data_IF_159991738555
#
_entry.id   IF_159991738555
#
_cell.length_a   1.000
_cell.length_b   1.000
_cell.length_c   1.000
_cell.angle_alpha   90.00
_cell.angle_beta   90.00
_cell.angle_gamma   90.00
#
_symmetry.space_group_name_H-M   'P 1'
#
loop_
_entity.id
_entity.type
_entity.pdbx_description
1 polymer ?
#
# COMPACT_ATOMS: atom_id res chain seq x y z
N UNK A 1 33.06 -58.78 -42.40
CA UNK A 1 31.68 -59.00 -41.44
C UNK A 1 31.77 -57.46 -40.07
N UNK A 2 31.10 -56.84 -40.18
CA UNK A 2 31.19 -55.66 -39.17
C UNK A 2 30.40 -54.85 -39.63
N UNK A 3 29.07 -54.76 -39.80
CA UNK A 3 27.14 -54.24 -40.01
C UNK A 3 27.78 -53.00 -39.13
N UNK A 4 27.92 -52.02 -39.72
CA UNK A 4 27.10 -50.63 -40.10
C UNK A 4 25.64 -50.15 -39.61
N UNK A 5 25.39 -50.57 -38.02
CA UNK A 5 24.05 -50.27 -38.00
C UNK A 5 23.48 -49.25 -38.37
N UNK A 6 22.58 -49.11 -39.07
CA UNK A 6 21.48 -48.33 -39.73
C UNK A 6 21.14 -48.22 -38.74
N UNK A 7 20.99 -46.86 -37.42
CA UNK A 7 20.14 -46.28 -36.88
C UNK A 7 18.82 -45.80 -37.40
N UNK A 8 18.16 -46.23 -37.96
CA UNK A 8 16.58 -46.13 -38.62
C UNK A 8 15.73 -47.10 -37.95
N UNK A 9 15.61 -46.85 -36.96
CA UNK A 9 14.22 -47.11 -35.39
C UNK A 9 13.12 -47.08 -36.10
N UNK A 10 11.67 -47.05 -36.27
CA UNK A 10 10.34 -47.15 -36.02
C UNK A 10 9.69 -45.74 -35.92
N UNK A 11 10.61 -45.07 -35.50
CA UNK A 11 9.54 -43.58 -34.93
C UNK A 11 9.93 -42.71 -36.35
N UNK A 12 8.81 -42.28 -37.00
CA UNK A 12 8.85 -41.13 -37.89
C UNK A 12 9.58 -39.85 -37.27
N UNK A 13 9.15 -39.07 -38.20
CA UNK A 13 10.10 -37.14 -38.02
C UNK A 13 9.16 -36.62 -37.18
N UNK A 14 8.28 -37.30 -36.94
CA UNK A 14 6.91 -36.32 -36.09
C UNK A 14 7.48 -36.99 -34.51
N UNK A 15 7.65 -38.31 -34.53
CA UNK A 15 7.70 -38.77 -33.08
C UNK A 15 8.76 -38.37 -32.66
N UNK A 16 9.99 -38.56 -33.21
CA UNK A 16 11.19 -37.52 -32.91
C UNK A 16 11.22 -36.30 -32.54
N UNK A 17 10.62 -35.28 -33.21
CA UNK A 17 9.86 -33.92 -32.55
C UNK A 17 9.23 -33.80 -31.36
N UNK A 18 8.80 -35.25 -31.46
CA UNK A 18 7.21 -34.81 -30.00
C UNK A 18 8.45 -35.89 -29.04
N UNK A 19 9.25 -36.50 -29.00
CA UNK A 19 9.93 -37.19 -28.10
C UNK A 19 11.35 -35.94 -27.32
N UNK A 20 11.71 -35.18 -28.56
CA UNK A 20 12.68 -34.05 -27.86
C UNK A 20 12.22 -32.61 -27.24
N UNK A 21 10.77 -32.51 -27.59
CA UNK A 21 9.85 -31.63 -26.66
C UNK A 21 9.41 -32.25 -25.22
N UNK A 22 9.19 -33.26 -24.84
CA UNK A 22 8.66 -34.36 -24.33
C UNK A 22 9.65 -34.32 -23.29
N UNK A 23 11.08 -34.55 -23.66
CA UNK A 23 12.38 -33.95 -22.74
C UNK A 23 13.28 -33.13 -22.53
N UNK A 24 12.80 -32.21 -23.22
CA UNK A 24 12.60 -30.95 -22.68
C UNK A 24 11.72 -30.22 -21.38
N UNK A 25 10.54 -30.88 -21.55
CA UNK A 25 9.54 -30.33 -20.82
C UNK A 25 9.73 -31.24 -19.15
N UNK A 26 10.29 -32.23 -19.49
CA UNK A 26 10.57 -33.15 -18.73
C UNK A 26 11.72 -32.84 -17.72
N UNK A 27 12.83 -32.38 -18.40
CA UNK A 27 13.99 -31.81 -18.13
C UNK A 27 14.95 -33.38 -18.35
N UNK A 28 14.76 -34.38 -19.07
CA UNK A 28 15.60 -35.47 -19.59
C UNK A 28 16.75 -34.96 -20.34
N UNK A 29 18.08 -34.59 -19.41
CA UNK A 29 19.53 -33.98 -20.40
C UNK A 29 19.68 -35.20 -20.96
N UNK A 30 19.54 -36.73 -20.94
CA UNK A 30 20.26 -37.76 -21.04
C UNK A 30 19.99 -37.96 -22.93
N UNK A 31 18.79 -38.30 -22.90
CA UNK A 31 17.48 -38.26 -23.69
C UNK A 31 17.92 -37.16 -24.73
N UNK A 32 18.07 -35.66 -24.46
CA UNK A 32 18.18 -34.83 -25.32
C UNK A 32 19.97 -34.43 -25.67
N UNK A 33 21.12 -34.98 -24.96
CA UNK A 33 21.87 -35.38 -25.15
C UNK A 33 22.50 -36.32 -26.54
N UNK A 34 21.90 -37.48 -25.97
CA UNK A 34 21.43 -38.65 -27.66
C UNK A 34 21.16 -37.85 -28.75
N UNK A 35 19.73 -37.05 -28.85
CA UNK A 35 19.34 -36.73 -29.97
C UNK A 35 19.73 -35.65 -30.44
N UNK A 36 20.59 -35.06 -29.44
CA UNK A 36 22.00 -34.06 -30.22
C UNK A 36 22.59 -34.50 -31.09
N UNK A 37 22.95 -35.47 -30.72
CA UNK A 37 24.55 -35.73 -31.82
C UNK A 37 23.97 -36.58 -33.03
N UNK A 38 22.47 -36.82 -32.94
CA UNK A 38 21.81 -37.80 -33.85
C UNK A 38 20.76 -37.00 -34.62
N UNK A 39 19.79 -37.10 -34.26
CA UNK A 39 18.19 -36.24 -34.85
C UNK A 39 18.77 -34.72 -34.97
N UNK A 40 19.06 -33.60 -34.14
CA UNK A 40 19.34 -32.39 -33.47
C UNK A 40 20.74 -31.76 -34.54
N UNK A 41 21.39 -32.86 -34.91
CA UNK A 41 22.55 -32.43 -35.89
C UNK A 41 22.34 -31.45 -37.09
N UNK A 42 21.18 -31.24 -36.79
CA UNK A 42 20.18 -30.80 -38.45
C UNK A 42 19.60 -29.58 -37.76
N UNK A 43 20.26 -28.24 -37.92
CA UNK A 43 19.65 -27.01 -37.32
C UNK A 43 18.46 -26.84 -37.45
N UNK A 44 17.60 -27.34 -38.39
CA UNK A 44 16.43 -27.21 -39.29
C UNK A 44 15.12 -27.58 -38.06
N UNK A 45 15.53 -29.26 -37.58
CA UNK A 45 14.83 -29.61 -36.87
C UNK A 45 14.86 -29.03 -35.44
N UNK A 46 15.94 -28.38 -35.21
CA UNK A 46 15.61 -27.76 -33.92
C UNK A 46 14.53 -26.38 -33.75
N UNK A 47 14.25 -25.48 -34.95
CA UNK A 47 13.12 -24.81 -35.54
C UNK A 47 11.86 -25.58 -35.43
N UNK A 48 12.20 -26.67 -36.03
CA UNK A 48 10.62 -27.31 -36.12
C UNK A 48 9.97 -28.20 -34.66
N UNK A 49 10.82 -28.11 -34.25
CA UNK A 49 10.39 -28.68 -32.34
C UNK A 49 9.98 -27.67 -32.14
N UNK A 50 8.45 -27.24 -32.30
CA UNK A 50 7.57 -26.27 -31.55
C UNK A 50 6.21 -27.27 -31.02
N UNK A 51 5.40 -26.98 -30.13
CA UNK A 51 4.22 -26.93 -29.94
C UNK A 51 3.00 -26.85 -30.33
N UNK A 52 1.99 -27.43 -29.88
CA UNK A 52 0.87 -26.50 -30.66
C UNK A 52 0.07 -25.09 -30.58
N UNK A 53 1.07 -24.49 -29.69
CA UNK A 53 0.94 -23.19 -29.37
C UNK A 53 2.40 -22.45 -30.18
N UNK A 54 2.82 -22.74 -30.85
CA UNK A 54 4.56 -22.78 -31.45
C UNK A 54 5.35 -22.07 -30.81
N UNK A 55 5.27 -22.91 -29.42
CA UNK A 55 6.42 -22.70 -28.40
C UNK A 55 7.41 -23.08 -28.73
N UNK A 56 8.63 -22.56 -28.97
CA UNK A 56 9.74 -23.60 -29.39
C UNK A 56 10.80 -24.20 -28.12
N UNK A 57 11.72 -25.34 -28.17
CA UNK A 57 12.22 -25.43 -27.33
C UNK A 57 12.71 -24.85 -25.92
N UNK A 58 13.37 -23.27 -26.15
CA UNK A 58 13.60 -22.36 -25.16
C UNK A 58 12.42 -22.46 -24.33
N UNK A 59 11.33 -21.97 -24.87
CA UNK A 59 9.65 -21.95 -24.34
C UNK A 59 9.61 -23.11 -23.15
N UNK A 60 9.67 -23.81 -23.66
CA UNK A 60 9.38 -25.30 -23.17
C UNK A 60 10.33 -25.32 -21.89
N UNK A 61 11.11 -25.14 -22.26
CA UNK A 61 12.76 -24.81 -21.34
C UNK A 61 12.38 -24.32 -20.06
N UNK A 62 11.41 -23.41 -19.79
CA UNK A 62 11.36 -22.61 -18.72
C UNK A 62 10.86 -23.58 -17.48
N UNK A 63 11.10 -23.25 -16.17
CA UNK A 63 10.73 -23.50 -15.06
C UNK A 63 11.73 -23.03 -13.99
N UNK A 64 11.36 -23.89 -12.87
CA UNK A 64 12.23 -23.44 -11.60
C UNK A 64 13.93 -23.68 -11.48
N UNK A 65 14.95 -23.98 -12.95
CA UNK A 65 15.32 -24.50 -12.85
C UNK A 65 16.03 -24.25 -13.90
N UNK A 66 17.49 -23.23 -14.48
CA UNK A 66 17.69 -22.84 -15.56
C UNK A 66 18.56 -24.01 -15.91
N UNK A 67 18.75 -25.19 -15.80
CA UNK A 67 19.85 -26.17 -16.13
C UNK A 67 19.26 -26.71 -17.69
N UNK A 68 17.99 -26.57 -17.96
CA UNK A 68 16.92 -27.03 -19.35
C UNK A 68 17.65 -26.01 -19.99
N UNK A 69 16.79 -25.02 -19.56
CA UNK A 69 17.24 -23.59 -20.45
C UNK A 69 18.74 -23.45 -20.71
N UNK A 70 19.74 -23.61 -19.90
CA UNK A 70 21.38 -23.27 -20.16
C UNK A 70 20.98 -24.23 -21.35
N UNK A 71 21.05 -25.85 -21.31
CA UNK A 71 21.04 -26.79 -22.34
C UNK A 71 20.67 -26.52 -23.93
N UNK A 72 19.01 -26.02 -23.72
CA UNK A 72 18.63 -25.90 -24.97
C UNK A 72 19.06 -24.57 -25.84
N UNK A 73 20.01 -23.63 -24.76
CA UNK A 73 20.26 -22.48 -25.54
C UNK A 73 21.68 -22.26 -25.87
N UNK A 74 22.59 -23.44 -25.20
CA UNK A 74 24.11 -23.63 -25.42
C UNK A 74 24.16 -24.44 -26.46
N UNK A 75 24.12 -25.86 -25.78
CA UNK A 75 24.01 -26.91 -26.72
C UNK A 75 23.28 -27.28 -28.01
N UNK A 76 22.03 -26.95 -28.09
CA UNK A 76 21.21 -26.83 -29.07
C UNK A 76 20.81 -25.21 -29.99
N UNK A 77 21.58 -24.36 -29.64
CA UNK A 77 21.77 -23.30 -30.26
C UNK A 77 19.99 -22.78 -30.34
N UNK A 78 19.61 -23.10 -29.65
CA UNK A 78 17.96 -22.55 -29.62
C UNK A 78 17.46 -20.78 -29.71
N UNK A 79 16.76 -20.38 -30.58
CA UNK A 79 16.37 -18.96 -30.28
C UNK A 79 15.95 -18.63 -29.58
N UNK A 80 16.17 -17.47 -28.43
CA UNK A 80 16.11 -16.87 -27.36
C UNK A 80 15.22 -15.65 -27.53
N UNK A 81 14.95 -15.46 -28.70
CA UNK A 81 13.52 -14.53 -29.66
C UNK A 81 12.83 -15.25 -30.19
N UNK A 82 12.67 -16.17 -30.66
CA UNK A 82 11.99 -17.17 -31.53
C UNK A 82 10.55 -16.72 -30.84
N UNK A 83 9.31 -15.83 -31.45
CA UNK A 83 8.34 -15.87 -31.44
C UNK A 83 7.35 -17.01 -31.12
N UNK A 84 6.62 -17.02 -30.04
CA UNK A 84 5.30 -18.24 -30.41
C UNK A 84 3.79 -17.53 -31.19
N UNK A 85 3.45 -18.55 -31.60
CA UNK A 85 2.16 -17.77 -32.57
C UNK A 85 1.32 -16.98 -31.97
N UNK A 86 1.37 -16.99 -30.42
CA UNK A 86 0.70 -15.07 -30.05
C UNK A 86 1.87 -14.08 -30.18
N UNK A 87 2.98 -14.82 -30.97
CA UNK A 87 3.89 -13.41 -30.47
C UNK A 87 4.85 -13.19 -29.15
N UNK A 88 4.54 -13.99 -28.75
CA UNK A 88 5.57 -13.80 -27.01
C UNK A 88 7.29 -15.01 -27.84
N UNK A 89 8.01 -13.93 -27.17
CA UNK A 89 9.01 -15.00 -26.83
C UNK A 89 9.35 -15.60 -26.13
N UNK A 90 10.46 -16.32 -25.69
CA UNK A 90 10.29 -17.18 -24.22
C UNK A 90 10.78 -16.06 -23.28
N UNK A 91 11.39 -14.72 -23.09
CA UNK A 91 11.15 -13.70 -22.12
C UNK A 91 9.88 -13.24 -21.68
N UNK A 92 8.97 -13.56 -22.82
CA UNK A 92 7.62 -12.87 -22.26
C UNK A 92 7.08 -13.97 -21.53
N UNK A 93 7.05 -15.40 -21.93
CA UNK A 93 6.49 -16.13 -21.21
C UNK A 93 7.01 -16.54 -19.57
N UNK A 94 8.72 -16.47 -19.51
CA UNK A 94 9.22 -16.06 -18.39
C UNK A 94 9.17 -15.41 -17.13
N UNK A 95 8.32 -13.90 -17.84
CA UNK A 95 7.94 -12.72 -17.33
C UNK A 95 6.67 -12.82 -16.45
N UNK A 96 5.93 -13.87 -17.88
CA UNK A 96 4.68 -13.97 -16.90
C UNK A 96 4.34 -15.11 -16.18
N UNK A 97 4.99 -16.12 -15.95
CA UNK A 97 5.47 -16.98 -14.93
C UNK A 97 5.90 -16.52 -13.79
N UNK A 98 6.64 -15.55 -13.88
CA UNK A 98 7.87 -14.90 -12.65
C UNK A 98 8.95 -15.70 -12.70
N UNK A 99 9.17 -16.26 -13.35
CA UNK A 99 10.56 -17.16 -13.34
C UNK A 99 11.85 -16.39 -13.57
N UNK A 100 12.10 -15.83 -12.21
CA UNK A 100 12.88 -14.54 -11.94
C UNK A 100 14.00 -15.03 -12.50
N UNK A 101 14.68 -16.53 -12.08
CA UNK A 101 16.36 -16.86 -12.68
C UNK A 101 16.13 -17.01 -14.35
N UNK A 102 15.04 -17.82 -14.82
CA UNK A 102 15.09 -18.05 -16.22
C UNK A 102 15.35 -16.27 -17.22
N UNK A 103 14.46 -15.27 -16.32
CA UNK A 103 14.09 -13.88 -16.96
C UNK A 103 16.04 -13.43 -16.65
N UNK A 104 16.66 -13.94 -16.21
CA UNK A 104 17.73 -13.57 -16.11
C UNK A 104 18.94 -14.42 -16.71
N UNK A 105 18.31 -15.40 -16.84
CA UNK A 105 19.28 -16.16 -18.06
C UNK A 105 19.20 -15.93 -19.31
N UNK A 106 17.85 -15.77 -19.59
CA UNK A 106 17.20 -15.12 -20.79
C UNK A 106 18.49 -13.68 -21.43
N UNK A 107 18.09 -12.82 -20.37
CA UNK A 107 19.06 -11.69 -20.48
C UNK A 107 20.32 -11.98 -21.00
N UNK A 108 21.29 -12.45 -20.30
CA UNK A 108 22.70 -13.62 -20.03
C UNK A 108 22.53 -13.87 -21.85
N UNK A 109 21.66 -14.54 -21.66
CA UNK A 109 22.20 -15.19 -23.61
C UNK A 109 21.58 -14.58 -24.67
N UNK A 110 21.35 -12.69 -24.15
CA UNK A 110 20.79 -11.97 -25.38
C UNK A 110 19.42 -12.19 -25.85
N UNK A 111 18.85 -12.33 -24.75
CA UNK A 111 17.20 -11.93 -25.32
C UNK A 111 17.24 -10.23 -25.32
N UNK A 112 16.14 -10.21 -26.37
CA UNK A 112 15.69 -8.57 -26.57
C UNK A 112 14.57 -8.79 -26.14
N UNK A 113 14.63 -7.55 -25.32
CA UNK A 113 13.51 -7.24 -24.19
C UNK A 113 12.77 -6.24 -24.81
N UNK A 114 12.89 -5.90 -25.67
CA UNK A 114 11.86 -5.01 -26.52
C UNK A 114 11.16 -5.18 -27.73
N UNK A 115 11.07 -6.49 -28.10
CA UNK A 115 10.17 -7.29 -28.50
C UNK A 115 8.89 -7.09 -28.18
N UNK A 116 7.52 -6.83 -28.80
CA UNK A 116 6.35 -6.92 -28.86
C UNK A 116 5.95 -8.39 -29.18
N UNK A 117 4.99 -8.64 -28.19
CA UNK A 117 4.31 -9.82 -28.51
C UNK A 117 2.27 -9.22 -29.67
N UNK A 118 1.97 -10.02 -29.77
CA UNK A 118 0.48 -10.02 -30.56
C UNK A 118 -0.35 -8.75 -30.09
N UNK A 119 -0.13 -8.81 -28.50
CA UNK A 119 -0.73 -7.89 -27.66
C UNK A 119 -0.51 -6.86 -27.44
N UNK A 120 0.42 -6.54 -28.38
CA UNK A 120 1.78 -5.61 -28.74
C UNK A 120 2.20 -4.98 -27.65
N UNK A 121 2.31 -5.78 -25.94
CA UNK A 121 3.31 -5.40 -24.96
C UNK A 121 4.39 -5.95 -24.98
N UNK A 122 5.48 -5.33 -24.23
CA UNK A 122 6.67 -5.57 -24.40
C UNK A 122 7.07 -7.07 -23.05
N UNK A 123 7.97 -7.57 -22.63
CA UNK A 123 7.87 -8.38 -21.72
C UNK A 123 7.97 -7.08 -20.34
N UNK A 124 8.38 -6.29 -20.46
CA UNK A 124 8.27 -5.10 -19.31
C UNK A 124 6.61 -4.98 -19.08
N UNK A 125 5.86 -4.82 -20.08
CA UNK A 125 4.85 -4.39 -19.78
C UNK A 125 4.02 -6.03 -19.07
N UNK A 126 4.29 -7.05 -19.68
CA UNK A 126 3.69 -8.39 -19.70
C UNK A 126 3.95 -9.30 -18.11
N UNK A 127 5.29 -8.53 -17.82
CA UNK A 127 5.60 -8.86 -16.28
C UNK A 127 4.52 -7.60 -15.43
N UNK A 128 4.54 -6.21 -15.48
CA UNK A 128 3.51 -5.69 -14.99
C UNK A 128 1.77 -6.02 -15.20
N UNK A 129 1.73 -6.35 -16.15
CA UNK A 129 0.21 -7.12 -16.37
C UNK A 129 -0.07 -8.37 -15.65
N UNK A 130 1.35 -9.10 -14.88
CA UNK A 130 1.22 -10.11 -14.11
C UNK A 130 1.53 -10.62 -12.73
N UNK A 131 2.40 -9.08 -12.43
CA UNK A 131 2.41 -9.41 -11.22
C UNK A 131 3.62 -9.32 -10.79
N UNK A 132 4.62 -9.49 -12.31
CA UNK A 132 5.96 -10.09 -11.65
C UNK A 132 7.06 -8.96 -11.44
N UNK A 133 6.83 -8.37 -9.92
CA UNK A 133 7.58 -7.14 -9.83
C UNK A 133 9.09 -7.47 -9.83
N UNK A 134 9.70 -8.94 -9.74
CA UNK A 134 10.65 -9.76 -9.29
C UNK A 134 11.52 -9.71 -10.93
N UNK A 135 10.49 -10.17 -11.67
CA UNK A 135 11.35 -9.70 -13.34
C UNK A 135 11.32 -8.00 -14.00
N UNK A 136 10.40 -7.72 -13.36
CA UNK A 136 10.38 -6.17 -13.77
C UNK A 136 11.46 -5.72 -13.40
N UNK A 137 12.28 -6.22 -11.66
CA UNK A 137 13.35 -5.19 -11.67
C UNK A 137 14.62 -6.20 -11.57
N UNK A 138 14.38 -6.86 -11.96
CA UNK A 138 15.83 -7.41 -13.50
C UNK A 138 15.28 -6.72 -14.48
N UNK A 139 14.58 -6.46 -15.82
CA UNK A 139 14.48 -6.21 -16.74
C UNK A 139 14.56 -4.89 -16.54
N UNK A 140 14.53 -3.62 -15.33
CA UNK A 140 14.81 -2.79 -14.93
C UNK A 140 16.80 -2.36 -14.60
N UNK A 141 16.88 -2.95 -13.78
CA UNK A 141 18.61 -3.50 -13.68
C UNK A 141 19.06 -3.31 -15.19
N UNK A 142 18.88 -4.48 -15.97
CA UNK A 142 19.47 -4.55 -16.89
C UNK A 142 19.34 -3.98 -18.38
N UNK A 143 18.24 -2.81 -18.08
CA UNK A 143 18.26 -1.46 -19.10
C UNK A 143 19.21 -0.40 -19.01
N UNK A 144 19.89 0.20 -20.16
CA UNK A 144 20.75 1.41 -20.20
C UNK A 144 20.15 2.18 -20.04
N UNK A 145 18.57 2.16 -19.90
CA UNK A 145 17.92 3.78 -19.06
C UNK A 145 16.69 3.17 -18.45
N UNK A 146 16.92 3.11 -17.05
CA UNK A 146 16.01 2.37 -16.33
C UNK A 146 14.99 3.56 -16.65
N UNK A 147 14.42 4.90 -16.12
CA UNK A 147 13.97 5.68 -16.53
C UNK A 147 12.99 6.00 -17.84
N UNK A 148 13.51 5.65 -19.08
CA UNK A 148 13.05 5.18 -20.20
C UNK A 148 12.14 3.80 -20.13
N UNK A 149 12.59 2.57 -19.65
CA UNK A 149 12.24 1.67 -19.42
C UNK A 149 11.16 1.53 -18.54
N UNK A 150 10.99 2.03 -17.24
CA UNK A 150 9.57 2.02 -16.52
C UNK A 150 8.81 2.67 -17.20
N UNK A 151 8.58 3.94 -18.51
CA UNK A 151 7.88 4.74 -19.15
C UNK A 151 7.88 4.32 -20.59
N UNK A 152 8.19 3.40 -20.76
CA UNK A 152 8.15 2.68 -22.17
C UNK A 152 6.78 2.68 -22.28
N UNK A 153 6.36 2.89 -23.72
CA UNK A 153 5.02 2.87 -24.41
C UNK A 153 4.89 1.22 -24.94
N UNK A 154 3.98 0.36 -25.14
CA UNK A 154 3.37 0.05 -26.50
C UNK A 154 2.66 0.49 -27.59
N UNK A 155 2.66 0.10 -28.56
CA UNK A 155 2.23 0.59 -29.84
C UNK A 155 0.32 0.84 -29.36
N UNK A 156 -0.18 0.56 -28.45
CA UNK A 156 -1.50 1.86 -28.16
C UNK A 156 -0.80 2.42 -27.21
N UNK A 157 0.16 3.24 -26.91
CA UNK A 157 0.48 4.50 -26.17
C UNK A 157 0.55 3.62 -24.49
N UNK A 158 0.04 2.86 -24.34
CA UNK A 158 0.26 2.17 -22.82
C UNK A 158 1.11 1.72 -22.21
N UNK A 159 1.40 2.49 -20.95
CA UNK A 159 2.65 2.43 -20.28
C UNK A 159 2.22 1.38 -19.14
N UNK A 160 3.02 0.67 -18.83
CA UNK A 160 3.55 -0.80 -17.93
C UNK A 160 2.20 -0.11 -16.63
N UNK A 161 2.52 0.98 -15.86
CA UNK A 161 1.61 2.04 -15.00
C UNK A 161 -0.18 1.32 -15.54
N UNK A 162 -0.79 1.58 -16.89
CA UNK A 162 -1.94 1.25 -17.25
C UNK A 162 -2.31 -0.45 -17.04
N UNK A 163 -1.07 -0.96 -17.24
CA UNK A 163 -1.90 -2.77 -17.28
C UNK A 163 -1.75 -2.88 -15.63
N UNK A 164 -0.72 -2.30 -14.97
CA UNK A 164 -1.08 -2.43 -13.47
C UNK A 164 -2.51 -2.07 -12.87
N UNK A 165 -3.12 -0.48 -13.77
CA UNK A 165 -4.16 -0.48 -13.66
C UNK A 165 -5.11 -0.95 -14.06
N UNK A 166 -5.66 -1.80 -14.82
CA UNK A 166 -6.38 -2.48 -15.65
C UNK A 166 -6.18 -3.86 -15.03
N UNK A 167 -5.44 -4.36 -14.43
CA UNK A 167 -5.38 -5.61 -13.30
C UNK A 167 -5.98 -5.45 -12.16
N UNK A 168 -5.55 -4.17 -11.43
CA UNK A 168 -5.60 -3.91 -9.80
C UNK A 168 -4.72 -4.14 -9.08
N UNK A 169 -3.03 -4.74 -9.51
CA UNK A 169 -2.20 -5.05 -8.36
C UNK A 169 -1.91 -3.47 -7.88
N UNK A 170 -1.83 -3.06 -6.65
CA UNK A 170 -1.81 -2.00 -6.26
C UNK A 170 0.01 -1.99 -6.29
N UNK A 171 0.72 -3.63 -5.35
CA UNK A 171 1.64 -3.40 -5.54
C UNK A 171 2.81 -3.27 -6.68
N UNK A 172 2.55 -3.74 -7.77
CA UNK A 172 2.56 -3.02 -9.00
C UNK A 172 2.85 -1.88 -9.38
N UNK A 173 1.84 -1.01 -9.39
CA UNK A 173 1.28 0.43 -9.31
C UNK A 173 2.20 1.38 -8.40
N UNK A 174 2.10 0.46 -7.62
CA UNK A 174 3.40 1.33 -5.93
C UNK A 174 4.64 1.62 -6.40
N UNK A 175 5.44 -0.08 -6.80
CA UNK A 175 6.52 -0.21 -7.54
C UNK A 175 6.60 0.50 -8.79
N UNK A 176 6.11 0.52 -10.07
CA UNK A 176 5.98 1.46 -10.85
C UNK A 176 6.22 2.82 -10.92
N UNK A 177 5.40 3.18 -9.81
CA UNK A 177 5.43 4.97 -9.19
C UNK A 177 6.52 5.15 -8.73
N UNK A 178 6.92 4.79 -7.84
CA UNK A 178 8.25 4.73 -6.96
C UNK A 178 9.75 4.39 -7.87
N UNK A 179 9.37 3.85 -9.22
CA UNK A 179 10.72 3.99 -9.71
C UNK A 179 10.20 4.48 -11.17
N UNK A 180 9.57 5.96 -11.05
CA UNK A 180 9.80 6.82 -11.74
C UNK A 180 8.36 6.97 -13.12
N UNK A 181 7.48 5.86 -12.75
CA UNK A 181 6.52 6.10 -14.17
C UNK A 181 5.82 7.01 -13.90
N UNK A 182 5.25 7.60 -15.08
CA UNK A 182 4.56 8.96 -15.46
C UNK A 182 2.66 8.68 -15.08
N UNK A 183 2.49 8.82 -14.05
CA UNK A 183 1.14 8.53 -13.62
C UNK A 183 0.26 9.20 -14.49
N UNK A 184 0.19 10.14 -15.11
CA UNK A 184 -0.83 10.70 -16.19
C UNK A 184 -0.58 10.75 -17.56
N UNK A 185 0.20 9.80 -17.69
CA UNK A 185 0.56 9.42 -19.13
C UNK A 185 -1.08 9.00 -19.67
N UNK A 186 -0.98 9.20 -20.92
CA UNK A 186 -1.94 8.80 -21.83
C UNK A 186 -1.92 7.75 -22.99
N UNK A 187 -2.78 6.96 -22.71
CA UNK A 187 -3.14 5.86 -23.80
C UNK A 187 -3.54 6.53 -25.21
N UNK A 188 -3.62 5.49 -26.20
CA UNK A 188 -4.57 6.44 -27.74
C UNK A 188 -5.40 6.30 -27.37
N UNK A 189 -6.26 6.35 -26.47
CA UNK A 189 -7.82 6.77 -25.79
C UNK A 189 -8.10 7.84 -25.55
N UNK A 190 -6.71 8.65 -25.18
CA UNK A 190 -6.16 9.50 -24.07
C UNK A 190 -6.80 8.93 -22.69
N UNK A 191 -6.36 7.80 -22.34
CA UNK A 191 -6.78 7.11 -21.06
C UNK A 191 -5.63 7.00 -20.07
N UNK A 192 -5.80 7.78 -18.82
CA UNK A 192 -4.77 7.68 -17.94
C UNK A 192 -4.51 6.27 -17.20
N UNK A 193 -3.89 6.23 -16.24
CA UNK A 193 -3.84 4.92 -15.23
C UNK A 193 -5.15 5.03 -14.16
N UNK A 194 -4.95 6.41 -14.10
CA UNK A 194 -6.28 6.13 -13.35
C UNK A 194 -8.05 5.86 -13.72
N UNK A 195 -7.90 6.86 -14.89
CA UNK A 195 -9.16 6.48 -15.76
C UNK A 195 -9.27 4.80 -16.08
N UNK A 196 -8.47 4.43 -16.43
CA UNK A 196 -8.15 2.96 -16.32
C UNK A 196 -8.44 2.19 -14.99
N UNK A 197 -8.04 2.71 -13.89
CA UNK A 197 -8.08 2.09 -12.86
C UNK A 197 -9.74 2.36 -12.47
N UNK A 198 -10.12 3.75 -12.55
CA UNK A 198 -11.27 3.95 -12.18
C UNK A 198 -12.61 2.93 -13.55
N UNK A 199 -12.39 2.85 -14.62
CA UNK A 199 -13.26 2.28 -15.48
C UNK A 199 -12.84 0.54 -15.33
N UNK A 200 -12.29 0.19 -14.59
CA UNK A 200 -11.95 -1.37 -14.46
C UNK A 200 -12.35 -1.56 -12.85
N UNK A 201 -12.62 -0.43 -12.31
CA UNK A 201 -13.55 -0.96 -11.19
C UNK A 201 -12.57 -1.32 -9.97
N UNK A 202 -11.02 -0.73 -9.96
CA UNK A 202 -9.95 -0.96 -8.98
C UNK A 202 -9.62 0.23 -7.70
N UNK A 203 -10.31 0.28 -6.72
CA UNK A 203 -10.99 1.03 -6.08
C UNK A 203 -9.71 1.48 -5.29
N UNK A 204 -8.63 0.50 -5.00
CA UNK A 204 -7.07 0.47 -4.05
C UNK A 204 -6.14 1.30 -5.20
N UNK A 205 -6.22 1.02 -6.55
CA UNK A 205 -4.95 1.74 -7.53
C UNK A 205 -5.53 2.76 -7.56
N UNK A 206 -6.73 3.22 -7.93
CA UNK A 206 -7.29 4.20 -7.78
C UNK A 206 -7.33 5.56 -6.89
N UNK A 207 -7.34 4.70 -5.43
CA UNK A 207 -7.09 5.72 -4.35
C UNK A 207 -5.33 5.92 -4.23
N UNK A 208 -4.63 4.65 -4.52
CA UNK A 208 -3.27 5.06 -4.57
C UNK A 208 -2.85 6.52 -5.41
N UNK A 209 -3.14 6.16 -6.72
CA UNK A 209 -2.68 7.24 -7.91
C UNK A 209 -3.29 8.45 -7.92
N UNK A 210 -4.69 8.25 -7.50
CA UNK A 210 -5.08 10.09 -6.37
C UNK A 210 -4.46 10.65 -5.36
N UNK A 211 -3.67 10.04 -4.30
CA UNK A 211 -2.42 10.24 -3.39
C UNK A 211 -1.40 10.43 -3.99
N UNK A 212 -1.31 9.98 -4.81
CA UNK A 212 0.27 10.10 -5.81
C UNK A 212 0.01 11.46 -6.97
N UNK A 213 -1.32 12.07 -6.70
CA UNK A 213 -1.41 13.31 -7.69
C UNK A 213 -1.63 13.07 -8.75
N UNK A 214 -2.16 12.22 -9.06
CA UNK A 214 -2.91 11.60 -10.45
C UNK A 214 -3.73 12.88 -10.48
N UNK A 215 -4.29 13.45 -11.90
CA UNK A 215 -5.08 14.39 -12.36
C UNK A 215 -6.62 13.66 -12.60
N UNK A 216 -7.45 14.02 -11.63
CA UNK A 216 -8.57 13.52 -11.38
C UNK A 216 -9.96 14.44 -12.32
N UNK A 217 -9.11 14.78 -13.19
CA UNK A 217 -10.28 15.69 -14.61
C UNK A 217 -9.63 15.68 -15.45
N UNK A 218 -8.66 14.21 -16.10
CA UNK A 218 -8.46 14.26 -17.43
C UNK A 218 -9.64 12.98 -18.10
N UNK A 219 -9.91 13.39 -19.32
CA UNK A 219 -11.17 13.00 -20.15
C UNK A 219 -10.15 11.81 -21.07
N UNK A 220 -11.05 10.70 -21.43
CA UNK A 220 -10.71 10.10 -22.49
C UNK A 220 -11.31 10.82 -24.08
N UNK A 221 -11.69 9.92 -24.68
CA UNK A 221 -11.59 10.36 -26.53
C UNK A 221 -13.12 10.64 -26.14
N UNK A 222 -13.53 9.98 -25.19
CA UNK A 222 -14.96 10.16 -25.67
C UNK A 222 -15.65 11.32 -24.63
N UNK A 223 -14.72 11.82 -24.01
CA UNK A 223 -14.83 13.09 -23.06
C UNK A 223 -15.16 12.47 -21.57
N UNK A 224 -15.26 11.25 -21.51
CA UNK A 224 -15.36 10.63 -19.95
C UNK A 224 -13.84 10.64 -18.88
N UNK A 225 -14.47 11.67 -17.80
CA UNK A 225 -13.58 11.52 -16.87
C UNK A 225 -13.96 10.49 -15.62
N UNK A 226 -12.74 10.73 -14.57
CA UNK A 226 -13.25 9.27 -14.02
C UNK A 226 -14.63 9.59 -12.97
N UNK A 227 -15.28 10.72 -12.82
CA UNK A 227 -16.51 10.87 -12.35
C UNK A 227 -17.45 10.26 -12.83
N UNK A 228 -17.33 10.12 -14.41
CA UNK A 228 -18.46 9.63 -15.36
C UNK A 228 -18.47 8.16 -14.88
N UNK A 229 -17.27 7.49 -15.18
CA UNK A 229 -17.05 5.82 -15.21
C UNK A 229 -17.40 5.90 -13.47
N UNK A 230 -17.49 6.39 -12.14
CA UNK A 230 -18.12 5.94 -11.09
C UNK A 230 -19.34 6.34 -11.18
N UNK A 231 -20.28 7.44 -12.11
CA UNK A 231 -21.83 7.00 -12.00
C UNK A 231 -22.22 5.93 -12.55
N UNK A 232 -21.15 5.36 -13.55
CA UNK A 232 -22.03 4.42 -14.67
C UNK A 232 -21.71 2.54 -13.59
N UNK A 233 -20.42 2.84 -12.76
CA UNK A 233 -20.37 1.56 -12.38
C UNK A 233 -20.67 1.48 -11.10
N UNK A 234 -21.09 2.71 -10.53
CA UNK A 234 -22.00 3.18 -9.13
C UNK A 234 -20.64 2.83 -7.87
N UNK A 235 -19.69 3.71 -8.21
CA UNK A 235 -18.45 3.05 -7.31
C UNK A 235 -18.55 4.59 -6.61
N UNK A 236 -19.30 4.58 -5.50
CA UNK A 236 -19.46 5.14 -4.27
C UNK A 236 -18.28 5.95 -3.57
N UNK A 237 -17.64 4.68 -3.29
CA UNK A 237 -16.17 4.68 -2.77
C UNK A 237 -14.96 6.06 -3.57
N UNK A 238 -15.15 5.46 -5.15
CA UNK A 238 -14.10 5.98 -5.59
C UNK A 238 -14.46 7.69 -5.92
N UNK A 239 -15.45 7.62 -5.96
CA UNK A 239 -16.14 8.69 -6.84
C UNK A 239 -15.86 9.80 -5.11
N UNK A 240 -16.44 9.67 -3.56
CA UNK A 240 -16.26 10.27 -3.04
C UNK A 240 -14.77 10.84 -2.75
N UNK A 241 -13.70 9.99 -2.95
CA UNK A 241 -12.15 9.95 -3.33
C UNK A 241 -11.72 11.14 -3.98
N UNK A 242 -12.44 11.37 -5.25
CA UNK A 242 -11.87 11.88 -6.31
C UNK A 242 -12.54 13.30 -5.84
N UNK A 243 -14.06 13.32 -5.65
CA UNK A 243 -14.26 15.11 -5.33
C UNK A 243 -13.73 15.64 -3.77
N UNK A 244 -13.05 14.55 -2.80
CA UNK A 244 -12.57 15.09 -1.84
C UNK A 244 -10.61 15.71 -2.62
N UNK A 245 -10.46 15.02 -3.27
CA UNK A 245 -9.05 15.26 -4.04
C UNK A 245 -9.49 16.40 -5.30
N UNK A 246 -10.83 17.01 -5.22
CA UNK A 246 -10.93 18.35 -6.21
C UNK A 246 -11.36 17.84 -7.56
N UNK A 247 -11.81 16.97 -8.26
CA UNK A 247 -12.82 16.40 -9.25
C UNK A 247 -13.77 17.43 -9.57
N UNK A 248 -13.92 17.86 -10.86
CA UNK A 248 -15.26 18.64 -10.86
C UNK A 248 -16.54 17.89 -11.53
N UNK A 249 -17.10 18.00 -10.92
CA UNK A 249 -19.04 16.92 -11.04
C UNK A 249 -19.78 17.71 -11.81
N UNK A 250 -19.34 19.14 -12.32
CA UNK A 250 -20.31 19.74 -13.48
C UNK A 250 -19.42 19.42 -14.78
N UNK A 251 -19.34 18.66 -15.52
CA UNK A 251 -18.70 18.17 -16.30
C UNK A 251 -19.30 17.15 -17.22
N UNK A 252 -19.39 17.66 -18.71
CA UNK A 252 -19.89 16.77 -19.43
C UNK A 252 -19.06 15.99 -20.79
N UNK A 253 -19.43 14.93 -21.11
CA UNK A 253 -19.03 14.22 -21.59
C UNK A 253 -19.37 14.39 -23.48
N UNK A 254 -18.68 13.66 -24.34
CA UNK A 254 -19.22 14.14 -25.73
C UNK A 254 -20.22 13.65 -25.93
N UNK A 255 -21.25 13.41 -25.53
CA UNK A 255 -22.79 13.37 -25.55
C UNK A 255 -23.42 14.46 -24.76
N UNK A 256 -22.77 15.21 -23.95
CA UNK A 256 -23.22 16.35 -23.06
C UNK A 256 -24.00 15.35 -21.96
N UNK A 257 -23.61 14.17 -21.50
CA UNK A 257 -23.79 13.26 -20.14
C UNK A 257 -23.38 14.12 -19.25
N UNK A 258 -23.64 14.75 -18.40
CA UNK A 258 -23.16 14.84 -16.50
C UNK A 258 -23.07 13.41 -16.36
N UNK A 259 -22.31 13.38 -15.10
CA UNK A 259 -21.93 12.14 -14.37
C UNK A 259 -23.54 11.66 -13.68
N UNK A 260 -24.41 12.74 -13.61
CA UNK A 260 -26.14 12.32 -13.01
C UNK A 260 -26.77 11.67 -14.51
N UNK A 261 -26.53 12.19 -15.57
CA UNK A 261 -26.93 11.49 -16.65
C UNK A 261 -26.61 10.00 -16.68
N UNK A 262 -25.58 9.57 -16.42
CA UNK A 262 -24.91 8.71 -16.72
C UNK A 262 -25.50 7.44 -15.70
N UNK A 263 -25.43 8.15 -13.69
CA UNK A 263 -26.06 7.33 -13.00
C UNK A 263 -27.30 7.38 -13.38
N UNK A 264 -28.67 8.06 -14.46
CA UNK A 264 -30.13 7.83 -14.30
C UNK A 264 -30.06 6.58 -15.06
N UNK A 265 -29.43 6.93 -16.36
CA UNK A 265 -29.00 5.75 -17.22
C UNK A 265 -28.64 4.30 -17.01
N UNK A 266 -27.61 4.58 -16.09
CA UNK A 266 -27.23 2.80 -15.41
C UNK A 266 -27.53 3.09 -13.78
N UNK A 267 -29.01 2.96 -14.02
CA UNK A 267 -30.38 3.37 -12.82
C UNK A 267 -30.04 2.14 -11.76
N UNK A 268 -29.59 1.87 -10.83
CA UNK A 268 -29.97 0.63 -9.52
C UNK A 268 -30.84 0.87 -8.47
N UNK A 269 -31.78 0.33 -8.83
CA UNK A 269 -33.13 0.55 -7.95
C UNK A 269 -32.92 -0.04 -6.81
N UNK A 270 -33.43 -0.22 -5.80
CA UNK A 270 -33.15 -0.57 -4.24
C UNK A 270 -31.72 -0.63 -4.18
N UNK A 271 -30.73 0.15 -4.84
CA UNK A 271 -29.17 -0.13 -4.27
C UNK A 271 -29.50 1.73 -3.26
N UNK A 272 -28.62 1.17 -1.75
CA UNK A 272 -28.55 2.10 -1.46
C UNK A 272 -27.27 2.80 -1.65
N UNK A 273 -26.41 2.27 -1.70
CA UNK A 273 -24.76 2.82 -2.52
C UNK A 273 -25.15 3.75 -3.87
N UNK A 274 -26.23 3.31 -4.82
CA UNK A 274 -26.59 4.29 -5.72
C UNK A 274 -27.66 5.46 -5.74
N UNK A 275 -28.20 5.07 -4.67
CA UNK A 275 -28.67 6.58 -3.99
C UNK A 275 -28.11 7.68 -3.33
N UNK A 276 -26.94 7.18 -2.59
CA UNK A 276 -25.84 7.81 -1.95
C UNK A 276 -25.06 7.88 -2.92
N UNK A 277 -24.58 7.44 -3.99
CA UNK A 277 -24.10 8.07 -5.22
C UNK A 277 -24.61 9.27 -5.95
N UNK A 278 -25.64 9.15 -6.27
CA UNK A 278 -26.40 10.75 -6.20
C UNK A 278 -26.59 10.98 -5.48
N UNK A 279 -26.92 11.32 -4.34
CA UNK A 279 -26.65 12.27 -3.39
C UNK A 279 -25.40 13.10 -2.91
N UNK A 280 -24.36 12.15 -3.18
CA UNK A 280 -22.52 12.76 -3.26
C UNK A 280 -23.00 13.42 -4.22
N UNK A 281 -23.51 13.65 -5.55
CA UNK A 281 -23.35 14.25 -6.68
C UNK A 281 -24.13 15.63 -6.24
N UNK A 282 -24.62 15.92 -5.90
CA UNK A 282 -25.59 16.82 -5.71
C UNK A 282 -24.54 17.88 -4.55
N UNK A 283 -24.41 17.18 -3.47
CA UNK A 283 -23.72 17.60 -2.69
C UNK A 283 -22.41 18.34 -3.30
N UNK A 284 -21.42 17.66 -4.16
CA UNK A 284 -20.74 18.23 -4.67
C UNK A 284 -20.99 19.27 -5.66
N UNK A 285 -22.03 20.00 -5.92
CA UNK A 285 -22.80 20.50 -6.92
C UNK A 285 -23.31 20.17 -8.24
N UNK A 286 -23.13 18.68 -8.33
CA UNK A 286 -23.28 18.35 -9.88
C UNK A 286 -25.02 18.87 -10.10
N UNK A 287 -25.20 19.83 -11.16
CA UNK A 287 -26.55 20.39 -11.47
C UNK A 287 -27.31 19.32 -12.49
N UNK A 288 -28.53 19.20 -11.46
CA UNK A 288 -29.56 18.23 -12.21
C UNK A 288 -30.44 18.92 -13.71
N UNK A 289 -30.57 19.66 -13.84
CA UNK A 289 -31.35 20.34 -14.78
C UNK A 289 -30.39 20.52 -15.99
N UNK A 290 -28.86 20.35 -15.86
CA UNK A 290 -28.43 20.12 -17.38
C UNK A 290 -28.91 19.09 -18.42
N UNK A 291 -29.25 19.47 -19.78
CA UNK A 291 -29.46 18.76 -21.14
C UNK A 291 -28.25 17.96 -21.81
N UNK A 292 -28.48 16.68 -22.01
CA UNK A 292 -27.95 16.65 -22.70
C UNK A 292 -27.98 16.68 -24.54
N UNK A 293 -27.10 15.68 -25.54
CA UNK A 293 -27.28 15.96 -26.61
C UNK A 293 -28.79 15.50 -27.21
N UNK A 294 -29.24 15.29 -26.46
CA UNK A 294 -31.14 14.82 -26.70
C UNK A 294 -31.81 15.49 -26.00
N UNK A 295 -31.45 16.37 -25.51
CA UNK A 295 -32.27 17.55 -24.97
C UNK A 295 -33.56 16.83 -23.92
N UNK A 296 -32.55 16.05 -22.68
CA UNK A 296 -32.81 15.18 -21.86
C UNK A 296 -32.08 15.80 -20.37
N UNK A 297 -33.23 15.92 -19.62
CA UNK A 297 -32.52 15.67 -18.33
C UNK A 297 -31.84 14.50 -17.92
N UNK A 298 -31.29 14.48 -16.50
CA UNK A 298 -30.89 13.07 -15.90
C UNK A 298 -32.17 12.68 -15.66
N UNK A 299 -33.06 13.47 -14.72
CA UNK A 299 -34.54 12.28 -14.50
C UNK A 299 -35.27 12.23 -15.80
N UNK A 300 -35.47 12.66 -16.72
CA UNK A 300 -36.03 11.87 -17.95
C UNK A 300 -35.37 10.68 -18.38
N UNK A 301 -34.46 9.47 -17.48
CA UNK A 301 -34.24 8.67 -17.67
C UNK A 301 -34.73 7.50 -17.00
N UNK A 302 -35.08 8.24 -15.75
CA UNK A 302 -35.72 7.22 -14.50
C UNK A 302 -37.33 7.02 -14.69
N UNK A 303 -37.08 6.24 -14.33
CA UNK A 303 -38.95 6.23 -14.05
C UNK A 303 -39.39 7.10 -12.74
N UNK A 304 -41.02 7.08 -12.89
CA UNK A 304 -41.99 8.11 -12.41
C UNK A 304 -41.56 7.51 -10.43
N UNK A 305 -41.44 6.56 -10.05
CA UNK A 305 -41.27 6.38 -8.75
C UNK A 305 -39.40 7.03 -8.15
N UNK A 306 -38.77 7.14 -9.15
CA UNK A 306 -37.00 7.35 -8.55
C UNK A 306 -37.11 9.09 -9.65
N UNK A 307 -37.78 9.46 -9.88
CA UNK A 307 -37.26 11.35 -10.16
C UNK A 307 -37.55 11.95 -9.41
N UNK A 308 -37.92 11.73 -7.90
CA UNK A 308 -38.06 12.41 -6.81
C UNK A 308 -36.55 12.52 -6.23
N UNK A 309 -35.70 11.54 -6.91
CA UNK A 309 -34.83 11.21 -6.42
C UNK A 309 -33.12 12.27 -6.92
N UNK A 310 -33.74 12.75 -8.32
CA UNK A 310 -33.24 13.44 -9.37
C UNK A 310 -33.60 14.69 -8.95
N UNK A 311 -34.22 15.33 -7.92
CA UNK A 311 -35.19 16.21 -7.61
C UNK A 311 -33.96 17.42 -6.88
N UNK A 312 -33.63 18.67 -6.65
CA UNK A 312 -32.98 19.48 -5.74
C UNK A 312 -33.69 19.63 -4.37
N UNK A 313 -34.76 19.68 -4.34
CA UNK A 313 -35.59 19.32 -3.08
C UNK A 313 -35.61 18.48 -1.68
N UNK A 314 -35.44 17.09 -2.62
CA UNK A 314 -34.92 15.82 -1.98
C UNK A 314 -33.26 16.13 -1.31
N UNK A 315 -32.34 16.80 -2.33
CA UNK A 315 -30.87 16.73 -1.88
C UNK A 315 -30.94 18.34 -0.56
N UNK A 316 -31.86 19.35 -0.66
CA UNK A 316 -31.71 20.37 0.45
C UNK A 316 -32.64 19.77 1.40
N UNK A 317 -33.76 19.09 1.75
CA UNK A 317 -34.20 18.63 2.77
C UNK A 317 -33.31 17.73 3.39
N UNK A 318 -32.51 16.74 3.01
CA UNK A 318 -31.59 16.05 3.54
C UNK A 318 -30.32 16.35 3.63
N UNK A 319 -29.59 17.49 3.05
CA UNK A 319 -28.84 18.64 4.22
C UNK A 319 -29.27 19.41 5.36
N UNK A 320 -30.41 19.51 5.27
CA UNK A 320 -31.14 19.91 6.16
C UNK A 320 -31.53 19.21 7.73
N UNK A 321 -31.85 17.59 7.46
CA UNK A 321 -31.63 16.69 7.99
C UNK A 321 -30.34 16.77 8.94
N UNK A 322 -28.91 16.36 8.02
CA UNK A 322 -27.95 16.25 8.27
C UNK A 322 -27.35 17.40 8.98
N UNK A 323 -27.27 18.45 8.68
CA UNK A 323 -26.59 19.56 9.23
C UNK A 323 -27.78 19.85 10.77
N UNK A 324 -29.00 19.22 10.99
CA UNK A 324 -29.42 19.32 12.30
C UNK A 324 -28.94 18.00 13.25
N UNK A 325 -29.14 17.07 12.34
CA UNK A 325 -27.78 16.16 13.31
C UNK A 325 -26.94 16.25 13.32
N UNK A 326 -25.93 16.54 12.39
CA UNK A 326 -24.27 17.45 13.36
C UNK A 326 -24.81 18.29 14.48
N UNK A 327 -25.72 19.54 14.50
CA UNK A 327 -25.76 20.10 15.52
C UNK A 327 -25.99 19.33 17.22
N UNK A 328 -26.86 18.25 16.58
CA UNK A 328 -27.35 17.32 17.66
C UNK A 328 -26.31 16.82 18.52
N UNK A 329 -25.53 16.44 17.65
CA UNK A 329 -24.32 15.62 18.03
C UNK A 329 -23.27 16.51 18.70
N UNK A 330 -23.34 17.61 17.86
CA UNK A 330 -22.06 18.72 18.28
C UNK A 330 -22.43 19.22 19.62
N UNK A 331 -23.67 19.42 20.11
CA UNK A 331 -24.33 19.83 21.22
C UNK A 331 -23.71 18.60 22.43
N UNK A 332 -24.01 17.53 21.89
CA UNK A 332 -24.11 16.43 23.00
C UNK A 332 -22.71 16.02 23.14
N UNK A 333 -21.81 16.38 22.61
CA UNK A 333 -20.00 16.69 22.75
C UNK A 333 -19.47 17.62 23.71
N UNK A 334 -20.48 19.10 23.64
CA UNK A 334 -20.15 19.99 24.23
C UNK A 334 -20.20 20.02 25.57
N UNK A 335 -21.86 19.44 25.77
CA UNK A 335 -22.36 19.06 27.10
C UNK A 335 -21.18 17.71 27.83
N UNK A 336 -20.74 16.58 27.24
CA UNK A 336 -20.06 16.03 27.38
C UNK A 336 -18.45 16.58 28.09
N UNK A 337 -18.02 17.16 26.82
CA UNK A 337 -16.97 18.40 27.25
C UNK A 337 -17.19 19.35 28.69
N UNK A 338 -18.21 19.33 28.34
CA UNK A 338 -18.28 20.69 30.14
C UNK A 338 -18.64 19.92 31.41
N UNK A 339 -19.25 18.36 31.22
CA UNK A 339 -19.36 17.49 32.13
C UNK A 339 -17.78 17.14 32.67
N UNK A 340 -16.90 16.54 31.85
CA UNK A 340 -15.62 16.35 31.76
C UNK A 340 -14.66 17.29 32.61
N UNK A 341 -15.29 19.15 32.38
CA UNK A 341 -14.65 19.87 32.65
C UNK A 341 -14.77 20.08 34.21
N UNK A 342 -16.14 19.95 34.39
CA UNK A 342 -16.53 20.39 35.58
C UNK A 342 -16.29 19.56 36.49
N UNK A 343 -16.21 18.27 36.62
CA UNK A 343 -15.54 16.93 36.83
C UNK A 343 -13.79 17.58 37.38
N UNK A 344 -13.44 17.59 36.59
CA UNK A 344 -11.99 18.09 36.19
C UNK A 344 -11.30 18.71 37.12
N UNK A 345 -11.97 20.10 37.54
CA UNK A 345 -11.82 21.52 37.85
C UNK A 345 -12.31 20.93 39.74
N UNK A 346 -12.93 19.89 39.98
CA UNK A 346 -13.93 19.63 40.98
C UNK A 346 -12.41 18.73 41.65
N UNK A 347 -12.04 17.62 41.17
CA UNK A 347 -10.58 16.89 41.32
C UNK A 347 -9.14 17.76 41.87
N UNK A 348 -9.31 18.76 40.64
CA UNK A 348 -8.30 19.48 41.15
C UNK A 348 -8.08 20.52 42.19
N UNK A 349 -9.58 21.21 42.31
CA UNK A 349 -10.09 21.66 43.92
C UNK A 349 -9.57 20.62 44.96
N UNK A 350 -10.35 19.31 45.01
CA UNK A 350 -9.86 18.23 46.06
C UNK A 350 -8.53 17.86 46.61
N UNK A 351 -7.55 18.19 45.38
CA UNK A 351 -6.36 17.45 45.30
C UNK A 351 -5.47 18.63 45.79
N UNK A 352 -5.89 20.24 45.73
CA UNK A 352 -5.79 21.08 45.85
C UNK A 352 -5.47 21.27 47.49
N UNK A 353 -7.23 21.05 48.18
CA UNK A 353 -7.15 21.05 49.63
C UNK A 353 -6.81 19.77 50.56
N UNK A 354 -5.96 18.77 49.73
CA UNK A 354 -5.19 17.90 50.44
C UNK A 354 -3.87 18.34 50.54
N UNK A 355 -3.38 19.19 49.79
CA UNK A 355 -2.06 19.71 49.90
C UNK A 355 -2.12 20.87 50.81
N UNK A 356 -3.05 21.35 51.00
CA UNK A 356 -3.15 22.75 51.96
C UNK A 356 -3.01 22.04 53.33
N UNK A 357 -4.15 21.16 53.31
CA UNK A 357 -3.93 20.26 54.73
C UNK A 357 -2.72 19.19 55.16
N UNK A 358 -2.13 18.55 54.36
CA UNK A 358 -1.00 17.96 54.34
C UNK A 358 0.22 19.11 54.69
N UNK A 359 0.17 20.12 54.04
CA UNK A 359 1.11 21.36 54.22
C UNK A 359 0.91 21.60 55.67
N UNK A 360 0.09 22.15 56.45
CA UNK A 360 -0.62 22.79 57.18
C UNK A 360 0.12 21.57 58.48
N UNK A 361 -0.37 20.53 58.32
CA UNK A 361 -0.02 19.19 59.03
C UNK A 361 1.23 19.53 59.57
N UNK A 362 2.11 18.94 58.02
CA UNK A 362 3.51 19.14 58.01
C UNK A 362 4.25 20.24 58.83
N UNK A 363 3.75 21.57 58.98
CA UNK A 363 4.19 23.18 59.63
C UNK A 363 3.54 22.65 61.03
N UNK A 364 3.21 22.30 61.45
CA UNK A 364 2.44 21.37 62.95
C UNK A 364 3.32 20.74 63.29
N UNK A 365 3.82 19.41 62.39
CA UNK A 365 4.52 18.70 63.13
C UNK A 365 5.95 19.06 63.63
N UNK A 366 6.69 20.02 62.80
CA UNK A 366 7.81 21.12 62.19
C UNK A 366 7.62 21.32 63.67
N UNK A 367 6.66 22.55 63.92
CA UNK A 367 6.63 23.31 65.02
C UNK A 367 6.67 22.94 66.36
N UNK A 368 6.11 20.83 66.68
CA UNK A 368 5.89 20.51 67.71
C UNK A 368 7.49 19.98 68.09
N UNK A 369 8.21 19.76 66.66
CA UNK A 369 9.84 18.93 66.96
C UNK A 369 10.74 20.22 67.45
N UNK A 370 10.53 21.37 66.51
CA UNK A 370 11.35 22.23 67.13
C UNK A 370 11.06 22.50 68.71
N UNK A 371 9.82 22.55 69.22
CA UNK A 371 9.24 22.43 70.40
C UNK A 371 10.24 21.18 71.51
N UNK A 372 10.23 20.43 70.55
CA UNK A 372 10.55 19.22 71.85
C UNK A 372 12.12 19.29 71.46
N UNK A 373 12.44 19.63 70.32
CA UNK A 373 14.22 20.29 70.56
C UNK A 373 14.30 21.10 71.88
N UNK A 374 13.97 22.00 71.62
CA UNK A 374 14.17 23.81 72.79
C UNK A 374 14.04 23.28 73.94
N UNK A 375 12.97 22.28 74.43
CA UNK A 375 12.82 21.24 75.38
C UNK A 375 13.83 20.61 76.19
N UNK A 376 14.35 19.72 75.16
CA UNK A 376 15.95 18.86 75.18
C UNK A 376 16.95 19.47 75.35
N UNK A 377 17.62 20.70 74.74
CA UNK A 377 18.34 21.74 75.03
C UNK A 377 18.02 22.29 76.37
N UNK A 378 17.21 22.68 76.81
CA UNK A 378 16.76 23.36 78.24
C UNK A 378 17.36 22.13 79.30
N UNK A 379 16.32 20.99 78.96
CA UNK A 379 16.68 19.68 80.14
C UNK A 379 18.11 19.92 79.84
N UNK A 380 19.20 19.42 79.11
CA UNK A 380 20.51 19.48 78.89
C UNK A 380 21.18 20.43 79.75
N UNK A 381 20.68 21.75 79.54
CA UNK A 381 21.21 23.16 79.87
C UNK A 381 21.28 22.70 82.01
N UNK A 382 19.65 22.11 81.57
CA UNK A 382 19.92 22.16 83.55
C UNK A 382 20.56 20.96 84.07
N UNK A 383 20.55 19.73 83.31
CA UNK A 383 21.75 18.68 83.78
C UNK A 383 22.67 19.00 84.18
N UNK A 384 23.71 19.54 83.14
CA UNK A 384 24.75 20.30 83.03
C UNK A 384 24.96 21.35 84.11
N UNK A 385 24.36 21.78 84.62
CA UNK A 385 24.17 23.03 85.63
C UNK A 385 24.54 22.43 87.08
N UNK A 386 23.52 20.85 86.73
CA UNK A 386 23.51 20.39 88.55
C UNK A 386 24.76 19.78 88.66
N UNK A 387 25.05 19.08 87.60
CA UNK A 387 26.31 18.14 87.24
C UNK A 387 27.62 18.91 87.58
N UNK A 388 27.86 20.25 87.46
CA UNK A 388 28.68 21.31 87.79
C UNK A 388 28.91 21.29 89.07
N UNK A 389 27.55 21.50 89.93
CA UNK A 389 27.43 21.93 91.35
C UNK A 389 27.65 20.79 91.75
N UNK A 390 27.32 19.57 91.74
CA UNK A 390 28.08 18.02 92.12
C UNK A 390 29.63 18.09 91.98
N UNK A 391 30.09 18.76 90.86
CA UNK A 391 31.71 18.80 90.55
C UNK A 391 32.51 19.62 91.60
N UNK A 392 31.55 20.93 91.98
CA UNK A 392 32.32 21.66 92.77
C UNK A 392 31.72 21.15 94.03
N UNK A 393 30.47 20.81 94.57
CA UNK A 393 30.72 20.09 95.90
C UNK A 393 31.70 19.06 96.02
N UNK A 394 32.07 17.79 95.23
CA UNK A 394 33.05 16.93 95.27
C UNK A 394 34.37 17.66 95.50
N UNK A 395 34.57 18.62 94.60
CA UNK A 395 35.88 19.14 94.92
C UNK A 395 36.29 19.79 96.18
N UNK A 396 34.92 20.62 96.47
CA UNK A 396 34.64 21.46 97.96
C UNK A 396 34.80 19.95 98.82
N UNK A 397 34.15 18.87 98.94
CA UNK A 397 34.62 17.83 99.75
C UNK A 397 35.86 17.30 100.10
N UNK A 398 36.46 17.17 98.44
CA UNK A 398 37.67 16.67 98.68
C UNK A 398 38.71 17.80 99.19
N UNK A 399 38.63 18.69 99.15
CA UNK A 399 39.33 19.82 99.75
C UNK A 399 38.98 19.69 101.08
N UNK A 400 38.20 19.63 101.86
CA UNK A 400 37.57 19.45 103.20
C UNK A 400 38.69 18.35 103.73
N UNK A 401 38.26 17.21 102.88
CA UNK A 401 39.09 15.58 103.92
C UNK A 401 40.51 15.68 103.66
N UNK A 402 41.41 16.71 102.81
CA UNK A 402 42.42 16.65 102.26
C UNK A 402 42.95 17.76 103.57
N UNK A 403 41.44 18.66 104.15
CA UNK A 403 42.04 19.55 105.02
C UNK A 403 42.13 18.49 106.10
N UNK A 404 41.26 17.42 106.60
CA UNK A 404 41.19 16.94 107.87
C UNK A 404 42.47 16.13 108.13
N UNK A 405 42.54 15.47 106.92
CA UNK A 405 44.13 14.69 106.82
C UNK A 405 45.32 15.46 106.70
N UNK A 406 45.55 16.60 106.81
CA UNK A 406 47.06 17.56 107.29
C UNK A 406 46.78 17.73 108.34
N UNK A 407 45.05 17.81 109.49
CA UNK A 407 45.00 18.18 110.65
C UNK A 407 45.09 17.12 111.77
N UNK A 408 45.46 15.70 111.23
CA UNK A 408 45.66 14.39 111.56
C UNK A 408 46.85 14.30 112.05
N UNK A 409 47.62 14.67 112.09
CA UNK A 409 49.18 14.30 111.73
C UNK A 409 49.74 14.84 112.83
N UNK A 410 48.99 15.91 113.49
CA UNK A 410 49.83 16.52 114.83
C UNK A 410 48.58 16.39 116.28
N UNK A 411 49.06 14.94 116.75
CA UNK A 411 48.95 14.69 117.93
C UNK A 411 49.24 13.37 118.04
N UNK A 412 50.21 12.90 117.94
CA UNK A 412 51.12 12.05 118.89
C UNK A 412 51.03 12.30 120.31
#
# INVERSE_FOLDING_TARGET
>A
MGSRATIGGLQGPKALLDAVREAVVEGDLDTLASLRNEFLSISENISKCIDESGNTLVHLALGKNTTVLAYTVTELSGNVNAPNFQGRTPLHEAVRNNYVECCEALLDYGADDTVEAATLSTPFHTAAACGSVECMDVLLRRSEDPHKKVNELDRNKCSALHKSSSDGDVRVSKWLVEHGATVDQKDINDTTPLLMAVKMGKPEVAEYLIKKGASCDQADINGNRPVHYCAIRCDYKILRILISAGAAVNVQNKDLNSPLHLAAIHQRPNSREWEDLIELLFDAGCNPAVENASRKKPADYVGRSLKKIFSSEISVERRRLECKKQREEEEEFQKMLEIRNTWRTGVVADLEKVKSMQKEELDRLHRETEERHRAEDDARMLLEEIMEKKRYQEEQRKKRLEASEKTGSVKK
#
